data_IF_791255901395
#
_entry.id   IF_791255901395
#
_cell.length_a   1.000
_cell.length_b   1.000
_cell.length_c   1.000
_cell.angle_alpha   90.00
_cell.angle_beta   90.00
_cell.angle_gamma   90.00
#
_symmetry.space_group_name_H-M   'P 1'
#
loop_
_entity.id
_entity.type
_entity.pdbx_description
1 polymer ?
#
# COMPACT_ATOMS: atom_id res chain seq x y z
N UNK A 1 -19.01 -5.83 20.97
CA UNK A 1 -18.49 -6.55 20.13
C UNK A 1 -17.87 -6.55 18.91
N UNK A 2 -16.86 -6.75 19.05
CA UNK A 2 -16.06 -5.82 17.90
C UNK A 2 -15.71 -7.79 17.27
N UNK A 3 -16.45 -8.01 16.44
CA UNK A 3 -16.55 -9.66 15.53
C UNK A 3 -15.67 -9.13 14.27
N UNK A 4 -14.65 -9.52 14.23
CA UNK A 4 -14.11 -10.04 12.95
C UNK A 4 -13.58 -8.78 12.02
N UNK A 5 -13.28 -7.40 11.96
CA UNK A 5 -12.96 -6.53 11.43
C UNK A 5 -11.34 -6.12 11.55
N UNK A 6 -10.98 -6.34 12.26
CA UNK A 6 -8.95 -6.11 12.50
C UNK A 6 -8.35 -6.66 11.82
N UNK A 7 -8.49 -8.50 11.51
CA UNK A 7 -8.05 -9.07 11.13
C UNK A 7 -7.39 -8.64 9.55
N UNK A 8 -8.69 -8.38 8.75
CA UNK A 8 -9.50 -8.62 7.15
C UNK A 8 -8.53 -7.24 7.04
N UNK A 9 -9.08 -6.24 7.14
CA UNK A 9 -8.29 -4.75 7.43
C UNK A 9 -6.60 -4.85 7.37
N UNK A 10 -6.25 -5.50 8.64
CA UNK A 10 -4.90 -5.71 8.74
C UNK A 10 -4.01 -6.55 7.75
N UNK A 11 -4.81 -7.84 7.19
CA UNK A 11 -3.96 -8.11 5.57
C UNK A 11 -4.33 -7.32 4.83
N UNK A 12 -5.36 -6.92 4.18
CA UNK A 12 -5.09 -5.52 3.65
C UNK A 12 -4.43 -4.74 3.56
N UNK A 13 -4.19 -4.37 4.61
CA UNK A 13 -3.26 -2.64 4.74
C UNK A 13 -1.21 -4.19 4.22
N UNK A 14 -1.51 -5.49 4.99
CA UNK A 14 -0.13 -5.75 4.73
C UNK A 14 0.11 -6.06 2.94
N UNK A 15 -1.12 -6.82 2.54
CA UNK A 15 -1.46 -6.60 1.15
C UNK A 15 -0.44 -5.49 0.37
N UNK A 16 -0.82 -4.37 0.67
CA UNK A 16 -0.10 -3.18 0.08
C UNK A 16 1.12 -2.51 0.29
N UNK A 17 1.52 -2.90 1.54
CA UNK A 17 2.85 -2.67 1.73
C UNK A 17 3.83 -3.67 1.02
N UNK A 18 3.35 -5.29 1.03
CA UNK A 18 3.94 -5.85 0.24
C UNK A 18 4.00 -5.12 -1.53
N UNK A 19 3.34 -4.86 -1.98
CA UNK A 19 3.60 -3.75 -3.22
C UNK A 19 4.43 -2.69 -2.97
N UNK A 20 4.42 -1.92 -1.71
CA UNK A 20 5.52 -0.98 -1.65
C UNK A 20 6.83 -1.72 -1.56
N UNK A 21 7.60 -3.24 -0.91
CA UNK A 21 8.55 -3.59 -1.16
C UNK A 21 8.86 -4.18 -2.37
N UNK A 22 7.72 -4.64 -3.00
CA UNK A 22 7.76 -5.24 -4.48
C UNK A 22 8.11 -4.03 -5.29
N UNK A 23 7.83 -2.96 -5.23
CA UNK A 23 7.98 -1.64 -6.38
C UNK A 23 9.56 -1.05 -6.53
N UNK A 24 9.71 -1.68 -5.54
CA UNK A 24 11.74 -1.40 -4.81
C UNK A 24 12.73 -2.10 -6.42
N UNK A 25 12.09 -3.12 -7.08
CA UNK A 25 12.88 -4.12 -7.29
C UNK A 25 12.29 -3.76 -9.34
N UNK A 26 10.81 -3.70 -9.01
CA UNK A 26 10.31 -2.79 -10.43
C UNK A 26 9.08 -2.98 -10.55
N UNK A 27 8.59 -1.63 -11.52
CA UNK A 27 7.67 -1.63 -11.50
C UNK A 27 5.78 -2.69 -11.04
N UNK A 28 5.34 -2.21 -10.13
CA UNK A 28 3.81 -2.85 -9.89
C UNK A 28 2.87 -3.27 -11.17
N UNK A 29 2.73 -4.38 -11.04
CA UNK A 29 1.70 -4.70 -12.44
C UNK A 29 0.64 -4.87 -11.74
N UNK A 30 -0.79 -4.66 -12.12
CA UNK A 30 -2.13 -4.65 -11.78
C UNK A 30 -2.25 -6.09 -11.69
N UNK A 31 -2.66 -6.12 -9.98
CA UNK A 31 -3.36 -7.86 -9.20
C UNK A 31 -4.62 -8.08 -8.69
N UNK A 32 -4.76 -8.69 -9.16
CA UNK A 32 -6.65 -8.91 -8.30
C UNK A 32 -6.56 -8.87 -6.70
N UNK A 33 -4.98 -9.14 -6.03
CA UNK A 33 -5.67 -9.03 -4.29
C UNK A 33 -4.83 -7.51 -3.74
N UNK A 34 -4.58 -6.72 -5.28
CA UNK A 34 -4.13 -5.14 -4.78
C UNK A 34 -5.22 -4.71 -4.81
N UNK A 35 -6.41 -5.13 -5.88
CA UNK A 35 -8.18 -4.36 -6.27
C UNK A 35 -8.81 -5.16 -4.84
N UNK A 36 -8.33 -6.41 -4.52
CA UNK A 36 -9.38 -6.50 -3.16
C UNK A 36 -9.11 -5.97 -1.98
N UNK A 37 -7.55 -5.82 -1.77
CA UNK A 37 -7.12 -5.15 -0.44
C UNK A 37 -7.48 -3.71 -0.79
N UNK A 38 -7.63 -3.04 -1.92
CA UNK A 38 -8.02 -1.74 -1.32
C UNK A 38 -9.61 -1.32 -1.68
N UNK A 39 -9.88 -2.59 -2.28
CA UNK A 39 -11.89 -2.72 -1.76
C UNK A 39 -12.19 -2.84 -0.32
N UNK A 40 -11.62 -3.61 0.28
CA UNK A 40 -11.85 -3.97 1.92
C UNK A 40 -11.09 -2.95 2.47
N UNK A 41 -10.09 -2.03 2.16
CA UNK A 41 -9.72 -0.72 2.93
C UNK A 41 -11.10 0.52 2.93
N UNK A 42 -11.18 0.36 1.58
CA UNK A 42 -12.24 1.37 1.35
C UNK A 42 -13.86 0.77 1.59
N UNK A 43 -13.94 -0.64 2.31
CA UNK A 43 -15.27 -1.10 2.70
C UNK A 43 -15.33 -0.36 4.55
N UNK A 44 -13.96 -0.19 4.70
CA UNK A 44 -13.62 0.40 6.35
C UNK A 44 -13.20 1.68 6.60
N UNK A 45 -13.34 2.52 5.49
CA UNK A 45 -13.38 3.72 5.22
C UNK A 45 -14.71 5.07 5.74
N UNK A 46 -14.65 5.94 5.63
CA UNK A 46 -15.70 6.83 5.77
C UNK A 46 -16.39 7.19 4.13
N UNK A 47 -16.06 6.41 3.16
CA UNK A 47 -16.72 6.74 1.88
C UNK A 47 -15.78 7.50 0.98
N UNK A 48 -14.49 7.96 1.13
CA UNK A 48 -13.61 9.05 0.75
C UNK A 48 -12.98 7.96 -0.57
N UNK A 49 -13.13 8.30 -1.54
CA UNK A 49 -12.34 7.20 -2.82
C UNK A 49 -10.76 7.40 -3.25
N UNK A 50 -11.05 8.91 -2.37
CA UNK A 50 -9.69 9.44 -3.43
C UNK A 50 -8.29 8.68 -3.02
N UNK A 51 -8.20 8.70 -1.85
CA UNK A 51 -7.14 7.84 -1.36
C UNK A 51 -6.22 6.44 -2.33
N UNK A 52 -8.06 5.49 -2.10
CA UNK A 52 -7.56 4.50 -2.60
C UNK A 52 -7.44 4.44 -4.57
N UNK A 53 -8.24 5.36 -4.89
CA UNK A 53 -7.82 5.49 -6.14
C UNK A 53 -6.37 6.32 -6.55
N UNK A 54 -5.80 7.25 -5.65
CA UNK A 54 -4.91 7.48 -5.40
C UNK A 54 -3.42 6.33 -5.65
N UNK A 55 -3.23 5.59 -4.41
CA UNK A 55 -2.47 4.34 -4.79
C UNK A 55 -2.66 3.51 -5.51
N UNK A 56 -3.93 2.95 -6.03
CA UNK A 56 -4.00 2.36 -7.60
C UNK A 56 -3.48 2.68 -8.50
N UNK A 57 -3.42 4.43 -9.09
CA UNK A 57 -2.61 4.91 -10.14
C UNK A 57 -1.11 5.23 -9.90
N UNK A 58 -0.78 5.00 -8.31
CA UNK A 58 0.67 5.46 -7.97
C UNK A 58 1.48 3.97 -8.50
N UNK A 59 0.63 2.91 -7.90
CA UNK A 59 1.34 1.81 -8.40
C UNK A 59 2.09 1.22 -9.46
N UNK A 60 1.32 1.78 -10.29
CA UNK A 60 1.07 2.02 -11.84
C UNK A 60 2.17 2.40 -12.55
N UNK A 61 2.38 3.39 -11.97
CA UNK A 61 3.16 4.53 -12.27
C UNK A 61 4.72 4.06 -12.83
N UNK A 62 5.27 3.79 -13.81
CA UNK A 62 6.73 3.34 -14.02
C UNK A 62 7.99 4.24 -13.99
N UNK A 63 7.45 5.71 -13.72
CA UNK A 63 8.17 6.84 -13.37
C UNK A 63 9.25 6.75 -14.44
N UNK A 64 9.08 6.44 -15.88
CA UNK A 64 10.20 6.01 -16.71
C UNK A 64 10.37 7.19 -17.68
N UNK A 65 10.54 8.47 -16.94
CA UNK A 65 10.98 9.48 -17.44
C UNK A 65 12.17 10.33 -16.83
N UNK A 66 11.86 9.45 -15.96
CA UNK A 66 13.49 9.76 -14.47
C UNK A 66 14.75 9.25 -15.56
N UNK A 67 15.53 10.19 -15.37
CA UNK A 67 17.18 9.88 -15.78
C UNK A 67 18.03 8.96 -15.40
N UNK A 68 17.31 8.07 -14.63
CA UNK A 68 18.13 7.01 -13.50
C UNK A 68 17.05 5.76 -13.45
N UNK A 69 17.29 4.34 -13.55
CA UNK A 69 16.31 3.74 -12.64
C UNK A 69 16.45 4.09 -11.20
N UNK A 70 17.85 4.33 -10.39
CA UNK A 70 17.90 4.63 -9.18
C UNK A 70 17.00 5.83 -8.71
N UNK A 71 16.82 6.63 -9.69
CA UNK A 71 15.62 8.03 -9.67
C UNK A 71 14.43 7.04 -9.66
N UNK A 72 13.98 6.03 -10.73
CA UNK A 72 13.11 6.03 -10.72
C UNK A 72 11.94 4.91 -9.92
N UNK A 73 13.63 4.17 -9.37
CA UNK A 73 12.62 3.65 -7.75
C UNK A 73 13.22 4.37 -6.50
N UNK A 74 13.70 5.20 -6.45
CA UNK A 74 13.66 6.29 -5.12
C UNK A 74 12.16 7.01 -5.16
N UNK A 75 12.15 7.14 -6.52
CA UNK A 75 10.52 8.13 -6.84
C UNK A 75 8.92 7.22 -6.63
N UNK A 76 9.18 5.61 -7.21
CA UNK A 76 8.16 4.69 -7.18
C UNK A 76 7.79 4.44 -5.60
N UNK A 77 8.95 3.95 -4.71
CA UNK A 77 9.01 3.43 -3.46
C UNK A 77 8.06 4.80 -2.85
N UNK A 78 8.68 5.72 -2.55
CA UNK A 78 8.43 7.35 -2.14
C UNK A 78 7.16 7.46 -2.61
N UNK A 79 6.56 7.81 -3.50
CA UNK A 79 5.58 8.47 -3.45
C UNK A 79 4.44 6.90 -3.35
N UNK A 80 4.81 5.70 -3.82
CA UNK A 80 3.31 5.00 -3.03
C UNK A 80 3.50 4.27 -1.73
N UNK A 81 4.68 5.09 -0.69
CA UNK A 81 4.78 4.78 0.10
C UNK A 81 3.56 6.16 0.64
N UNK A 82 3.89 7.23 0.03
CA UNK A 82 3.23 8.24 0.49
C UNK A 82 1.58 7.72 0.25
N UNK A 83 1.09 7.12 -1.18
CA UNK A 83 -0.31 6.58 -1.43
C UNK A 83 -0.51 5.83 0.01
N UNK A 84 0.02 5.17 0.46
CA UNK A 84 -0.13 3.78 1.79
C UNK A 84 -0.49 4.99 2.85
N UNK A 85 0.19 5.52 3.13
CA UNK A 85 -0.08 6.46 4.60
C UNK A 85 -1.57 7.57 4.12
N UNK A 86 -1.67 7.96 3.58
CA UNK A 86 -3.17 8.35 2.50
C UNK A 86 -4.33 6.97 3.04
N UNK A 87 -4.40 6.00 2.75
CA UNK A 87 -5.43 4.85 2.38
C UNK A 87 -5.14 4.61 4.65
N UNK A 88 -4.05 4.32 5.32
CA UNK A 88 -3.78 4.75 6.32
C UNK A 88 -4.69 5.66 7.02
N UNK A 89 -4.82 6.91 6.86
CA UNK A 89 -5.19 7.73 7.60
C UNK A 89 -7.08 7.92 7.01
N UNK A 90 -7.26 7.24 5.90
CA UNK A 90 -8.67 6.71 5.10
C UNK A 90 -9.58 5.63 5.85
N UNK A 91 -8.79 5.00 6.31
CA UNK A 91 -9.24 3.60 7.77
C UNK A 91 -9.31 4.24 8.62
N UNK A 92 -8.90 5.37 9.13
CA UNK A 92 -8.72 5.44 10.85
C UNK A 92 -7.64 5.36 11.91
N UNK A 93 -6.01 5.36 10.76
CA UNK A 93 -5.04 4.65 11.03
C UNK A 93 -3.80 5.36 11.02
N UNK A 94 -3.24 6.16 12.53
CA UNK A 94 -2.65 7.35 11.97
C UNK A 94 -1.36 6.50 11.84
N UNK A 95 -0.78 7.26 10.57
CA UNK A 95 0.93 6.45 10.03
C UNK A 95 2.28 7.17 10.62
N UNK A 96 1.70 6.58 12.09
CA UNK A 96 3.27 6.71 13.01
C UNK A 96 4.39 5.55 12.24
N UNK A 97 5.27 6.12 13.01
CA UNK A 97 6.39 5.40 12.31
C UNK A 97 6.56 3.89 13.01
N UNK A 98 6.38 3.50 14.47
CA UNK A 98 5.65 1.92 14.62
C UNK A 98 4.31 1.57 14.09
N UNK A 99 3.65 1.96 13.34
CA UNK A 99 2.94 1.49 12.51
C UNK A 99 3.52 0.81 11.12
N UNK A 100 3.91 1.89 10.55
CA UNK A 100 4.91 1.67 9.50
C UNK A 100 5.75 0.53 9.25
N UNK A 101 6.57 0.54 10.53
CA UNK A 101 7.68 -0.46 10.76
C UNK A 101 7.05 -1.75 10.85
N UNK A 102 5.80 -1.94 11.65
CA UNK A 102 4.89 -2.85 11.66
C UNK A 102 4.63 -3.65 10.43
N UNK A 103 3.76 -2.95 9.45
CA UNK A 103 3.26 -3.20 8.26
C UNK A 103 4.85 -3.75 7.46
N UNK A 104 5.56 -2.95 7.35
CA UNK A 104 7.01 -3.46 6.64
C UNK A 104 7.46 -4.61 6.78
N UNK A 105 7.46 -4.82 8.39
CA UNK A 105 7.84 -6.56 9.08
C UNK A 105 7.07 -7.32 8.94
N UNK A 106 5.76 -6.96 8.78
CA UNK A 106 4.73 -8.10 8.23
C UNK A 106 4.27 -8.76 6.91
N UNK A 107 4.79 -7.47 6.09
CA UNK A 107 5.00 -7.66 4.57
C UNK A 107 6.44 -8.16 4.19
N UNK A 108 7.33 -8.43 4.35
CA UNK A 108 8.44 -8.71 4.53
C UNK A 108 8.35 -10.32 4.84
N UNK A 109 7.63 -10.63 5.75
CA UNK A 109 7.51 -12.02 6.23
C UNK A 109 6.56 -12.65 4.74
N UNK A 110 5.57 -11.77 4.66
CA UNK A 110 4.35 -12.26 3.79
C UNK A 110 5.30 -12.66 2.50
N UNK A 111 6.26 -12.13 1.77
CA UNK A 111 7.48 -12.56 0.91
C UNK A 111 8.08 -13.70 0.64
N UNK A 112 8.73 -13.77 2.42
CA UNK A 112 9.58 -14.80 2.35
C UNK A 112 9.09 -16.48 2.55
N UNK A 113 7.53 -16.42 2.87
CA UNK A 113 6.32 -17.96 2.80
C UNK A 113 5.99 -18.26 1.55
#
# INVERSE_FOLDING_TARGET
MATLPDRILWLALVTLAELVERVNAAPARPHPAARLALAVCYAHSKGDREPFDHFWRMMQDPHASQSSEETARYCRTTYLMTALRGVLRAVGIEPTVQVEIALRDAARKGLAA
#
